data_IF_257207850418
#
_entry.id   IF_257207850418
#
_cell.length_a   1.000
_cell.length_b   1.000
_cell.length_c   1.000
_cell.angle_alpha   90.00
_cell.angle_beta   90.00
_cell.angle_gamma   90.00
#
_symmetry.space_group_name_H-M   'P 1'
#
loop_
_entity.id
_entity.type
_entity.pdbx_description
1 polymer ?
#
# COMPACT_ATOMS: atom_id res chain seq x y z
N UNK A 1 -4.56 11.38 -18.63
CA UNK A 1 -4.17 10.25 -18.43
C UNK A 1 -2.93 9.53 -18.79
N UNK A 2 -3.87 9.04 -20.06
CA UNK A 2 -2.97 8.34 -21.26
C UNK A 2 -1.62 8.61 -21.41
N UNK A 3 -1.73 9.75 -21.87
CA UNK A 3 -0.23 10.51 -22.00
C UNK A 3 0.65 10.24 -21.10
N UNK A 4 0.62 10.37 -19.80
CA UNK A 4 1.25 10.19 -18.71
C UNK A 4 1.86 8.76 -18.32
N UNK A 5 0.82 7.89 -18.67
CA UNK A 5 1.04 6.54 -19.02
C UNK A 5 1.81 6.07 -19.42
N UNK A 6 1.86 6.42 -20.53
CA UNK A 6 2.61 5.97 -21.58
C UNK A 6 3.69 6.72 -21.44
N UNK A 7 4.35 7.58 -21.20
CA UNK A 7 6.04 8.07 -20.51
C UNK A 7 6.12 7.31 -19.44
N UNK A 8 5.49 6.90 -18.34
CA UNK A 8 5.73 6.02 -17.61
C UNK A 8 6.32 4.22 -17.91
N UNK A 9 6.45 3.76 -19.57
CA UNK A 9 6.94 2.34 -19.84
C UNK A 9 6.61 1.21 -19.56
N UNK A 10 5.05 1.51 -18.74
CA UNK A 10 3.75 0.56 -18.94
C UNK A 10 4.30 -0.34 -17.68
N UNK A 11 4.99 0.52 -16.37
CA UNK A 11 4.96 -0.23 -15.01
C UNK A 11 4.00 -0.20 -14.48
N UNK A 12 2.48 -0.05 -14.94
CA UNK A 12 1.94 -0.23 -13.72
C UNK A 12 0.86 -1.29 -14.81
N UNK A 13 0.15 -2.35 -14.01
CA UNK A 13 -0.70 -3.01 -14.78
C UNK A 13 -2.66 -2.77 -14.76
N UNK A 14 -2.52 -1.79 -13.41
CA UNK A 14 -3.45 -1.74 -13.21
C UNK A 14 -4.12 0.40 -12.96
N UNK A 15 -4.86 1.08 -13.24
CA UNK A 15 -5.06 2.23 -12.71
C UNK A 15 -6.45 2.78 -12.61
N UNK A 16 -6.20 3.32 -11.41
CA UNK A 16 -7.79 3.82 -10.77
C UNK A 16 -8.03 5.38 -10.31
N UNK A 17 -8.74 6.08 -11.32
CA UNK A 17 -9.11 7.41 -11.16
C UNK A 17 -10.49 7.75 -9.98
N UNK A 18 -10.00 8.89 -9.47
CA UNK A 18 -11.04 9.02 -8.97
C UNK A 18 -12.82 9.47 -9.70
N UNK A 19 -12.10 9.80 -10.85
CA UNK A 19 -13.78 9.44 -12.19
C UNK A 19 -13.66 7.91 -12.25
N UNK A 20 -12.78 7.11 -12.65
CA UNK A 20 -13.37 5.50 -12.74
C UNK A 20 -14.15 5.11 -11.61
N UNK A 21 -13.60 5.40 -10.01
CA UNK A 21 -14.65 4.68 -9.10
C UNK A 21 -15.48 5.92 -8.78
N UNK A 22 -16.08 7.12 -9.26
CA UNK A 22 -16.58 7.80 -8.78
C UNK A 22 -16.39 8.63 -7.40
N UNK A 23 -15.53 8.39 -7.03
CA UNK A 23 -15.69 8.86 -5.66
C UNK A 23 -13.74 9.66 -5.50
N UNK A 24 -13.29 10.17 -4.32
CA UNK A 24 -12.44 10.70 -3.85
C UNK A 24 -11.87 10.33 -2.67
N UNK A 25 -10.01 10.04 -2.65
CA UNK A 25 -9.67 10.01 -1.93
C UNK A 25 -9.98 10.91 -0.55
N UNK A 26 -10.39 10.83 0.59
CA UNK A 26 -10.11 9.43 2.04
C UNK A 26 -11.42 8.77 2.29
N UNK A 27 -12.38 9.30 1.36
CA UNK A 27 -13.51 8.53 1.05
C UNK A 27 -13.19 6.86 0.97
N UNK A 28 -13.95 6.12 2.09
CA UNK A 28 -13.44 4.62 2.06
C UNK A 28 -13.87 3.84 1.06
N UNK A 29 -14.63 4.33 0.30
CA UNK A 29 -15.60 3.84 -1.10
C UNK A 29 -14.57 3.85 -1.89
N UNK A 30 -13.96 4.46 -2.17
CA UNK A 30 -12.36 4.52 -3.19
C UNK A 30 -11.76 2.78 -2.82
N UNK A 31 -11.54 3.08 -1.74
CA UNK A 31 -10.17 1.80 -1.24
C UNK A 31 -11.44 0.81 -1.38
N UNK A 32 -12.53 0.72 -0.89
CA UNK A 32 -13.23 -0.34 -1.36
C UNK A 32 -12.93 -0.80 -2.34
N UNK A 33 -13.71 -0.08 -2.86
CA UNK A 33 -13.96 -0.86 -4.95
C UNK A 33 -12.71 -0.98 -5.32
N UNK A 34 -11.36 -0.57 -5.15
CA UNK A 34 -9.82 -0.96 -5.40
C UNK A 34 -9.95 -2.16 -4.69
N UNK A 35 -10.07 -2.62 -2.99
CA UNK A 35 -9.61 -3.89 -3.19
C UNK A 35 -10.89 -4.57 -3.62
N UNK A 36 -12.13 -4.73 -3.84
CA UNK A 36 -12.87 -6.07 -4.46
C UNK A 36 -12.18 -5.91 -5.83
N UNK A 37 -12.54 -4.92 -6.60
CA UNK A 37 -11.63 -5.10 -7.99
C UNK A 37 -10.60 -5.89 -8.11
N UNK A 38 -9.38 -5.46 -7.64
CA UNK A 38 -7.91 -6.45 -7.52
C UNK A 38 -7.84 -7.55 -6.76
N UNK A 39 -9.24 -8.08 -5.48
CA UNK A 39 -9.05 -9.28 -4.58
C UNK A 39 -7.90 -8.71 -3.58
N UNK A 40 -7.77 -7.65 -2.97
CA UNK A 40 -6.88 -7.38 -2.23
C UNK A 40 -6.97 -8.09 -0.62
N UNK A 41 -6.13 -8.36 -0.65
CA UNK A 41 -5.80 -8.35 1.50
C UNK A 41 -4.62 -8.23 1.90
N UNK A 42 -4.48 -8.34 2.80
CA UNK A 42 -2.97 -7.87 3.83
C UNK A 42 -1.62 -9.40 3.43
N UNK A 43 -2.07 -9.85 2.54
CA UNK A 43 -1.20 -11.02 2.17
C UNK A 43 -0.35 -11.12 0.19
N UNK A 44 -1.55 -10.43 -0.35
CA UNK A 44 -1.20 -9.48 -1.85
C UNK A 44 -1.03 -8.44 -2.12
N UNK A 45 -1.29 -7.38 -1.11
CA UNK A 45 -1.32 -6.27 -1.16
C UNK A 45 -0.79 -5.13 0.26
N UNK A 46 0.13 -4.14 -0.26
CA UNK A 46 0.65 -3.40 0.43
C UNK A 46 0.90 -1.86 -0.21
N UNK A 47 -0.06 -0.93 0.95
CA UNK A 47 -0.29 0.74 -0.08
C UNK A 47 0.80 1.43 0.25
N UNK A 48 1.39 1.80 -0.44
CA UNK A 48 2.48 3.59 -0.35
C UNK A 48 2.04 4.36 -0.87
N UNK A 49 2.18 5.61 -0.02
CA UNK A 49 1.60 6.82 -0.02
C UNK A 49 2.16 8.11 0.93
N UNK A 50 2.18 9.10 0.26
CA UNK A 50 2.30 10.37 0.76
C UNK A 50 1.51 10.85 1.67
N UNK A 51 0.16 10.81 1.46
CA UNK A 51 -1.03 11.49 2.30
C UNK A 51 -1.41 10.99 3.62
N UNK A 52 -0.45 11.81 4.52
CA UNK A 52 -1.48 11.21 5.71
C UNK A 52 -2.55 11.27 5.91
N UNK A 53 -3.33 12.03 5.84
CA UNK A 53 -4.95 11.80 6.47
C UNK A 53 -5.85 11.42 4.99
N UNK A 54 -5.19 11.33 3.68
CA UNK A 54 -5.38 11.04 2.45
C UNK A 54 -5.74 9.46 2.13
N UNK A 55 -4.45 8.51 2.26
CA UNK A 55 -3.86 7.48 2.43
C UNK A 55 -4.15 6.51 3.80
N UNK A 56 -2.88 6.98 4.95
CA UNK A 56 -2.61 6.39 5.54
C UNK A 56 -3.95 5.90 6.72
N UNK A 57 -4.48 7.45 7.31
CA UNK A 57 -5.95 7.25 7.61
C UNK A 57 -6.66 6.21 6.98
N UNK A 58 -7.33 6.16 6.18
CA UNK A 58 -8.15 5.36 5.81
C UNK A 58 -7.73 4.04 5.31
N UNK A 59 -6.68 4.04 5.32
CA UNK A 59 -5.77 2.03 5.38
C UNK A 59 -5.93 1.94 6.69
N UNK A 60 -5.42 2.39 7.53
CA UNK A 60 -5.68 2.29 8.69
C UNK A 60 -7.31 1.61 8.99
N UNK A 61 -8.25 2.66 8.66
CA UNK A 61 -9.59 2.62 8.82
C UNK A 61 -10.17 1.08 8.49
N UNK A 62 -9.75 0.42 7.00
CA UNK A 62 -9.53 -1.10 6.61
C UNK A 62 -8.63 -1.50 6.38
N UNK A 63 -7.99 -1.23 7.54
CA UNK A 63 -7.14 -2.67 7.35
C UNK A 63 -5.86 -3.09 6.83
N UNK A 64 -5.62 -2.02 5.61
CA UNK A 64 -4.90 -2.79 4.94
C UNK A 64 -3.36 -2.53 5.75
N UNK A 65 -1.98 -2.98 5.44
CA UNK A 65 -0.72 -2.99 5.56
C UNK A 65 -0.33 -1.80 4.33
N UNK A 66 0.52 -0.77 5.19
CA UNK A 66 0.81 0.26 4.25
C UNK A 66 2.38 1.39 5.06
N UNK A 67 2.95 2.08 4.03
CA UNK A 67 4.17 2.84 3.75
C UNK A 67 3.61 4.18 3.76
N UNK A 68 3.81 4.46 4.88
CA UNK A 68 4.29 6.32 4.71
C UNK A 68 5.45 6.96 4.07
N UNK A 69 5.48 7.84 2.83
CA UNK A 69 6.40 8.31 2.48
C UNK A 69 6.95 10.10 2.99
N UNK A 70 6.67 9.87 4.22
CA UNK A 70 6.95 11.55 4.91
C UNK A 70 7.95 12.31 4.84
N UNK A 71 7.82 12.74 3.48
CA UNK A 71 9.25 13.46 2.64
C UNK A 71 9.45 14.97 3.59
N UNK A 72 8.14 15.59 4.04
CA UNK A 72 8.35 16.60 4.89
C UNK A 72 8.69 16.38 6.48
N UNK A 73 8.86 15.13 7.07
CA UNK A 73 9.08 14.96 8.02
C UNK A 73 7.89 15.43 9.23
N UNK A 74 6.34 15.61 9.15
CA UNK A 74 5.49 15.71 9.93
C UNK A 74 5.35 14.60 10.65
N UNK A 75 4.78 15.36 12.07
CA UNK A 75 4.18 13.98 13.11
C UNK A 75 3.03 13.35 12.58
N UNK A 76 3.43 12.07 12.14
CA UNK A 76 2.33 10.96 12.18
C UNK A 76 1.52 11.01 13.38
N UNK A 77 0.44 10.45 13.76
CA UNK A 77 -0.72 9.77 14.93
C UNK A 77 -0.49 8.15 15.01
N UNK A 78 -0.42 8.49 16.49
CA UNK A 78 -0.30 6.66 17.01
C UNK A 78 -1.52 5.85 16.51
N UNK A 79 -2.71 6.56 16.63
CA UNK A 79 -3.69 5.65 16.43
C UNK A 79 -3.89 4.96 15.20
N UNK A 80 -3.23 5.18 14.01
CA UNK A 80 -3.68 5.03 12.58
C UNK A 80 -2.13 3.99 12.54
N UNK A 81 -0.95 3.70 13.27
CA UNK A 81 -0.27 2.86 13.56
C UNK A 81 -0.57 0.91 13.42
N UNK A 82 0.05 -0.11 12.82
CA UNK A 82 1.38 0.21 12.33
C UNK A 82 1.46 1.13 10.72
N UNK A 83 2.42 1.98 10.44
CA UNK A 83 2.40 1.89 9.44
C UNK A 83 4.45 1.90 9.32
N UNK A 84 5.07 1.73 8.49
CA UNK A 84 6.51 2.17 8.07
C UNK A 84 6.83 3.31 7.50
N UNK A 85 7.44 4.29 7.87
CA UNK A 85 8.01 5.62 7.63
C UNK A 85 9.13 5.51 6.78
N UNK A 86 9.55 6.23 5.77
CA UNK A 86 10.50 6.51 5.03
C UNK A 86 10.20 7.94 4.88
N UNK A 87 11.64 8.63 4.85
CA UNK A 87 11.53 10.06 3.95
C UNK A 87 11.62 10.22 2.27
N UNK A 88 11.66 9.31 1.42
CA UNK A 88 11.80 9.05 0.18
C UNK A 88 11.61 7.58 0.08
N UNK A 89 11.76 7.40 -1.59
CA UNK A 89 11.56 5.89 -2.11
C UNK A 89 12.97 5.34 -2.44
N UNK A 90 13.64 5.80 -2.13
CA UNK A 90 15.41 5.21 -2.62
C UNK A 90 15.40 3.68 -1.57
N UNK A 91 15.11 3.70 -0.46
CA UNK A 91 15.11 2.47 0.42
C UNK A 91 14.07 1.52 0.06
N UNK A 92 12.97 1.70 -0.82
CA UNK A 92 12.10 0.81 -0.62
C UNK A 92 12.55 -0.47 -1.24
N UNK A 93 13.06 -0.44 -2.37
CA UNK A 93 13.29 -1.32 -3.12
C UNK A 93 13.93 -2.67 -1.94
N UNK A 94 14.79 -2.00 -1.37
CA UNK A 94 15.42 -3.33 -0.33
C UNK A 94 14.60 -3.55 0.47
N UNK A 95 13.77 -2.51 1.24
CA UNK A 95 12.94 -2.99 2.29
C UNK A 95 11.85 -3.85 1.82
N UNK A 96 11.71 -3.69 0.67
CA UNK A 96 10.41 -4.82 -0.25
C UNK A 96 10.73 -6.36 0.02
N UNK A 97 12.26 -5.91 -0.42
CA UNK A 97 12.96 -7.73 -0.74
C UNK A 97 12.95 -8.40 0.64
N UNK A 98 13.55 -7.76 1.74
CA UNK A 98 13.32 -7.87 3.10
C UNK A 98 11.91 -8.53 3.71
N UNK A 99 11.12 -7.66 3.59
CA UNK A 99 9.87 -8.48 3.85
C UNK A 99 9.06 -9.68 3.23
N UNK A 100 9.18 -9.66 2.05
CA UNK A 100 8.90 -10.84 0.78
C UNK A 100 9.83 -11.87 1.93
N UNK A 101 10.85 -11.71 1.73
CA UNK A 101 11.82 -12.89 2.09
C UNK A 101 11.30 -13.58 4.01
N UNK A 102 11.09 -12.98 4.55
CA UNK A 102 10.90 -12.80 6.02
C UNK A 102 9.38 -13.57 5.62
N UNK A 103 8.24 -13.11 4.91
CA UNK A 103 7.06 -13.55 4.53
C UNK A 103 7.68 -15.40 3.97
N UNK A 104 8.25 -15.38 3.52
CA UNK A 104 8.58 -16.76 2.44
C UNK A 104 9.09 -17.65 3.36
N UNK A 105 10.06 -17.45 4.66
CA UNK A 105 10.51 -18.13 5.50
C UNK A 105 9.14 -19.20 6.27
N UNK A 106 8.39 -17.79 6.73
CA UNK A 106 7.26 -17.76 7.47
C UNK A 106 6.49 -18.87 7.01
N UNK A 107 6.35 -18.85 6.08
CA UNK A 107 5.24 -19.51 5.39
C UNK A 107 5.65 -21.18 5.45
N UNK A 108 7.24 -21.47 5.15
CA UNK A 108 7.99 -22.77 5.04
C UNK A 108 7.81 -23.30 6.30
N UNK A 109 7.58 -22.78 7.70
CA UNK A 109 8.49 -23.25 8.72
C UNK A 109 6.92 -23.56 9.58
N UNK A 110 5.92 -22.47 8.78
CA UNK A 110 4.16 -23.33 9.15
C UNK A 110 4.00 -24.58 8.34
N UNK A 111 4.45 -25.21 7.49
CA UNK A 111 4.66 -26.15 6.97
C UNK A 111 5.20 -27.79 7.16
N UNK A 112 6.03 -27.52 8.00
CA UNK A 112 7.15 -28.05 8.80
C UNK A 112 6.29 -28.74 10.52
N UNK A 113 5.23 -28.10 10.86
CA UNK A 113 4.75 -28.86 11.76
C UNK A 113 3.81 -30.00 11.19
N UNK A 114 5.32 -31.33 12.32
CA UNK A 114 4.31 -32.71 12.14
C UNK A 114 2.57 -31.92 13.16
N UNK A 115 1.89 -32.95 12.61
CA UNK A 115 0.87 -33.39 13.39
C UNK A 115 0.68 -34.27 14.31
#
# INVERSE_FOLDING_TARGET
MQYNLQTMNKDFDDVFTADDTGCYKPQLEFFSFVQRKLNLNNNNHLHIAKGFWWDIVPCAKIGWKKIWINRNRINGLKEYQPYKEFNDLRALPTYLKTIQSIEDKNIQDHHQKPE
#
